data_IF_471594328246
#
_entry.id   IF_471594328246
#
_cell.length_a   1.000
_cell.length_b   1.000
_cell.length_c   1.000
_cell.angle_alpha   90.00
_cell.angle_beta   90.00
_cell.angle_gamma   90.00
#
_symmetry.space_group_name_H-M   'P 1'
#
loop_
_entity.id
_entity.type
_entity.pdbx_description
1 polymer ?
#
# COMPACT_ATOMS: atom_id res chain seq x y z
N UNK A 1 -13.01 33.36 -12.91
CA UNK A 1 -11.24 32.30 -12.33
C UNK A 1 -12.34 31.38 -11.94
N UNK A 2 -12.06 30.44 -12.09
CA UNK A 2 -12.19 29.03 -11.25
C UNK A 2 -11.13 28.29 -10.79
N UNK A 3 -11.19 27.72 -9.49
CA UNK A 3 -10.23 27.03 -8.91
C UNK A 3 -10.07 25.99 -9.50
N UNK A 4 -8.91 25.20 -10.10
CA UNK A 4 -8.50 23.72 -10.24
C UNK A 4 -8.88 22.84 -9.09
N UNK A 5 -8.81 21.55 -9.30
CA UNK A 5 -9.31 20.47 -8.04
C UNK A 5 -8.55 19.84 -7.35
N UNK A 6 -8.76 19.90 -6.22
CA UNK A 6 -7.90 18.75 -5.26
C UNK A 6 -8.49 17.81 -4.56
N UNK A 7 -7.67 17.03 -4.83
CA UNK A 7 -7.50 15.62 -3.98
C UNK A 7 -6.66 15.37 -2.90
N UNK A 8 -7.19 15.17 -1.52
CA UNK A 8 -6.50 14.91 -0.57
C UNK A 8 -6.74 12.82 -0.51
N UNK A 9 -5.56 12.70 -0.66
CA UNK A 9 -4.90 11.19 -0.20
C UNK A 9 -4.53 10.29 0.81
N UNK A 10 -5.08 9.67 1.55
CA UNK A 10 -4.15 8.68 2.38
C UNK A 10 -3.66 7.47 2.42
N UNK A 11 -3.10 6.95 3.32
CA UNK A 11 -3.17 5.55 3.44
C UNK A 11 -2.53 5.23 4.20
N UNK A 12 -2.84 3.93 4.95
CA UNK A 12 -2.52 3.72 6.34
C UNK A 12 -2.77 2.17 6.17
N UNK A 13 -1.65 1.18 6.66
CA UNK A 13 -1.89 -0.31 6.64
C UNK A 13 -2.56 -0.02 8.69
N UNK A 14 -3.93 -0.93 8.80
CA UNK A 14 -4.32 -0.44 10.00
C UNK A 14 -4.42 -1.92 10.82
N UNK A 15 -3.35 -2.92 10.49
CA UNK A 15 -2.62 -3.61 11.65
C UNK A 15 -3.76 -4.87 11.68
N UNK A 16 -3.62 -5.87 11.43
CA UNK A 16 -4.47 -7.16 12.44
C UNK A 16 -3.32 -8.20 12.20
N UNK A 17 -4.01 -8.58 13.69
CA UNK A 17 -3.61 -9.54 14.61
C UNK A 17 -2.92 -10.83 13.73
N UNK A 18 -3.94 -11.75 13.22
CA UNK A 18 -3.96 -12.95 12.58
C UNK A 18 -2.69 -13.43 12.41
N UNK A 19 -1.76 -12.35 11.77
CA UNK A 19 -0.45 -12.85 11.46
C UNK A 19 1.01 -12.47 12.27
N UNK A 20 0.60 -11.78 13.03
CA UNK A 20 1.59 -11.60 14.40
C UNK A 20 1.83 -12.70 15.13
N UNK A 21 0.63 -13.08 15.40
CA UNK A 21 0.85 -14.54 16.45
C UNK A 21 1.11 -15.30 15.75
N UNK A 22 1.37 -15.67 14.75
CA UNK A 22 1.86 -16.77 13.62
C UNK A 22 3.60 -16.79 13.84
N UNK A 23 4.42 -15.49 13.42
CA UNK A 23 5.85 -15.06 13.62
C UNK A 23 6.42 -14.71 14.25
N UNK A 24 5.70 -13.87 15.19
CA UNK A 24 6.76 -13.27 16.17
C UNK A 24 5.62 -13.05 17.13
N UNK A 25 6.21 -13.45 18.37
CA UNK A 25 6.14 -13.90 19.63
C UNK A 25 6.31 -12.14 20.55
N UNK A 26 6.13 -11.02 19.47
CA UNK A 26 6.94 -9.86 19.97
C UNK A 26 5.88 -8.69 20.25
N UNK A 27 4.49 -9.29 20.67
CA UNK A 27 3.57 -8.32 21.35
C UNK A 27 2.39 -9.56 22.05
N UNK A 28 2.23 -8.77 23.71
CA UNK A 28 1.33 -9.32 24.11
C UNK A 28 -0.36 -8.66 23.34
N UNK A 29 -0.28 -8.44 22.62
CA UNK A 29 -1.36 -7.71 22.22
C UNK A 29 -2.15 -8.76 21.86
N UNK A 30 -3.41 -9.37 22.68
CA UNK A 30 -4.25 -10.20 22.16
C UNK A 30 -4.95 -9.61 20.98
N UNK A 31 -6.01 -10.63 20.66
CA UNK A 31 -7.00 -10.32 19.43
C UNK A 31 -7.93 -9.60 19.93
N UNK A 32 -8.31 -9.40 21.53
CA UNK A 32 -8.62 -8.22 22.06
C UNK A 32 -8.31 -6.78 22.00
N UNK A 33 -6.98 -6.65 21.81
CA UNK A 33 -6.58 -4.76 21.20
C UNK A 33 -7.05 -4.71 20.05
N UNK A 34 -6.84 -5.22 18.87
CA UNK A 34 -6.95 -5.31 17.02
C UNK A 34 -8.67 -4.82 17.23
N UNK A 35 -9.28 -5.28 17.99
CA UNK A 35 -10.91 -5.33 17.93
C UNK A 35 -11.18 -4.09 19.04
N UNK A 36 -10.79 -3.83 19.95
CA UNK A 36 -10.80 -3.06 20.71
C UNK A 36 -11.50 -1.61 20.55
N UNK A 37 -12.77 -1.04 21.42
CA UNK A 37 -13.64 -0.08 21.06
C UNK A 37 -12.59 1.19 21.27
N UNK A 38 -11.48 1.03 22.28
CA UNK A 38 -10.34 2.61 22.60
C UNK A 38 -9.53 2.43 20.99
N UNK A 39 -8.79 1.16 20.48
CA UNK A 39 -8.40 1.47 19.56
C UNK A 39 -8.78 1.19 18.07
N UNK A 40 -10.49 1.20 17.68
CA UNK A 40 -11.38 1.72 17.03
C UNK A 40 -11.75 3.36 16.62
N UNK A 41 -11.88 3.93 17.86
CA UNK A 41 -12.02 5.29 18.50
C UNK A 41 -10.54 5.83 18.04
N UNK A 42 -9.43 5.43 18.82
CA UNK A 42 -8.34 6.36 17.64
C UNK A 42 -8.28 6.39 16.62
N UNK A 43 -8.20 5.16 15.57
CA UNK A 43 -8.76 4.88 14.48
C UNK A 43 -9.48 6.12 13.41
N UNK A 44 -10.60 6.14 14.08
CA UNK A 44 -11.88 6.82 13.26
C UNK A 44 -11.17 8.21 13.62
N UNK A 45 -10.79 8.78 14.79
CA UNK A 45 -10.33 10.22 15.16
C UNK A 45 -9.17 10.05 13.62
N UNK A 46 -7.99 9.04 13.51
CA UNK A 46 -7.17 9.93 12.50
C UNK A 46 -7.72 9.57 11.14
N UNK A 47 -8.42 8.69 10.81
CA UNK A 47 -8.93 8.82 9.73
C UNK A 47 -10.09 9.35 8.94
N UNK A 48 -10.65 10.14 10.33
CA UNK A 48 -11.80 10.57 9.54
C UNK A 48 -12.02 12.14 10.24
N UNK A 49 -11.04 12.72 10.80
CA UNK A 49 -11.28 14.08 11.73
C UNK A 49 -10.53 15.26 10.40
N UNK A 50 -9.40 14.57 9.84
CA UNK A 50 -9.16 14.91 8.56
C UNK A 50 -9.89 14.79 7.66
N UNK A 51 -10.06 15.93 6.37
CA UNK A 51 -11.21 15.85 5.89
C UNK A 51 -10.44 15.06 4.03
N UNK A 52 -10.08 13.97 4.00
CA UNK A 52 -9.64 13.19 3.19
C UNK A 52 -10.23 13.20 1.66
N UNK A 53 -10.53 12.72 0.72
CA UNK A 53 -11.13 12.57 -0.58
C UNK A 53 -11.20 11.37 -1.19
N UNK A 54 -9.66 10.33 -0.58
CA UNK A 54 -9.58 8.75 -1.13
C UNK A 54 -8.60 8.34 0.08
N UNK A 55 -8.64 7.45 1.09
CA UNK A 55 -8.17 6.83 1.73
C UNK A 55 -7.81 4.94 1.52
N UNK A 56 -7.03 4.50 1.47
CA UNK A 56 -6.08 3.25 1.17
C UNK A 56 -6.32 2.78 2.60
N UNK A 57 -6.54 1.34 2.99
CA UNK A 57 -6.42 0.90 3.81
C UNK A 57 -5.86 -0.61 3.63
N UNK A 58 -4.73 -1.22 4.38
CA UNK A 58 -3.93 -2.35 4.23
C UNK A 58 -4.93 -2.99 5.40
N UNK A 59 -4.40 -4.41 5.94
CA UNK A 59 -4.61 -5.33 6.89
C UNK A 59 -5.90 -5.20 7.36
N UNK A 60 -6.93 -4.97 6.42
CA UNK A 60 -8.50 -4.58 6.77
C UNK A 60 -9.29 -6.10 7.37
N UNK A 61 -9.41 -6.33 8.19
CA UNK A 61 -10.37 -7.92 8.63
C UNK A 61 -11.77 -7.93 8.17
N UNK A 62 -12.06 -8.66 8.51
CA UNK A 62 -13.86 -8.82 8.22
C UNK A 62 -14.80 -8.43 9.30
N UNK A 63 -14.19 -7.71 10.68
CA UNK A 63 -14.85 -7.02 11.99
C UNK A 63 -14.51 -5.77 10.84
N UNK A 64 -13.50 -5.16 10.87
CA UNK A 64 -13.16 -3.96 10.86
C UNK A 64 -13.90 -3.35 8.91
N UNK A 65 -13.70 -4.24 8.64
CA UNK A 65 -14.96 -3.69 6.71
C UNK A 65 -16.37 -3.63 7.34
N UNK A 66 -16.72 -4.20 8.52
CA UNK A 66 -18.55 -3.84 8.94
C UNK A 66 -18.36 -2.49 9.65
N UNK A 67 -17.55 -2.43 10.27
CA UNK A 67 -17.31 -1.45 11.04
C UNK A 67 -16.84 0.30 10.83
N UNK A 68 -15.77 -0.09 9.53
CA UNK A 68 -15.85 1.50 9.01
C UNK A 68 -16.62 1.39 7.88
N UNK A 69 -17.67 0.53 7.51
CA UNK A 69 -18.36 0.45 6.59
C UNK A 69 -19.78 1.21 7.09
N UNK A 70 -19.94 0.77 8.51
CA UNK A 70 -21.25 1.86 9.22
C UNK A 70 -20.49 2.63 9.84
N UNK A 71 -19.44 2.89 9.99
CA UNK A 71 -19.40 4.53 10.71
C UNK A 71 -18.54 5.56 8.77
N UNK A 72 -18.28 4.98 8.29
CA UNK A 72 -18.50 5.61 6.32
C UNK A 72 -19.78 6.28 6.42
N UNK A 73 -21.32 5.59 7.01
CA UNK A 73 -22.39 6.17 7.50
C UNK A 73 -22.31 7.46 7.50
N UNK A 74 -21.74 7.78 8.70
CA UNK A 74 -21.76 9.30 9.31
C UNK A 74 -21.27 10.19 8.40
N UNK A 75 -20.42 9.85 7.43
CA UNK A 75 -19.85 10.89 6.74
C UNK A 75 -20.33 10.76 5.15
N UNK A 76 -19.39 11.84 4.64
CA UNK A 76 -20.03 11.92 3.14
C UNK A 76 -18.90 10.55 1.89
N UNK A 77 -18.74 9.61 2.71
CA UNK A 77 -17.83 8.91 2.57
C UNK A 77 -18.63 6.82 2.21
N UNK A 78 -17.77 6.49 1.50
CA UNK A 78 -18.14 5.06 0.78
C UNK A 78 -17.13 4.27 0.93
N UNK A 79 -17.54 2.97 0.94
CA UNK A 79 -16.25 1.88 2.03
C UNK A 79 -16.53 1.02 0.22
N UNK A 80 -15.50 0.99 -0.57
CA UNK A 80 -14.97 -0.42 -1.30
C UNK A 80 -13.83 -1.63 -0.69
N UNK A 81 -14.43 -2.69 -0.62
CA UNK A 81 -14.03 -3.69 -0.21
C UNK A 81 -14.21 -4.99 -1.20
N UNK A 82 -12.92 -5.86 -0.93
CA UNK A 82 -13.01 -7.28 -2.19
C UNK A 82 -14.39 -7.90 -1.79
N UNK A 83 -15.01 -8.72 -2.59
CA UNK A 83 -16.34 -9.27 -2.53
C UNK A 83 -16.46 -10.62 -1.24
N UNK A 84 -17.55 -10.23 -0.07
CA UNK A 84 -17.35 -10.69 0.90
C UNK A 84 -17.37 -12.52 0.72
N UNK A 85 -17.98 -12.75 0.04
CA UNK A 85 -18.76 -14.21 -0.73
C UNK A 85 -17.49 -14.84 -1.14
N UNK A 86 -15.96 -14.29 -1.18
CA UNK A 86 -14.69 -14.63 -1.57
C UNK A 86 -13.85 -14.70 -0.29
N UNK A 87 -14.29 -14.46 0.65
CA UNK A 87 -13.36 -13.60 1.48
C UNK A 87 -13.51 -14.44 2.86
N UNK A 88 -11.70 -14.91 3.02
CA UNK A 88 -11.79 -16.19 4.32
C UNK A 88 -11.74 -15.10 5.54
N UNK A 89 -12.39 -16.10 6.68
CA UNK A 89 -12.35 -15.17 7.74
C UNK A 89 -11.31 -14.73 8.45
N UNK A 90 -9.66 -15.13 8.22
CA UNK A 90 -8.74 -14.88 8.34
C UNK A 90 -7.90 -13.72 6.90
N UNK A 91 -8.50 -13.61 6.03
CA UNK A 91 -7.81 -12.65 5.14
C UNK A 91 -7.67 -11.41 5.86
N UNK A 92 -6.65 -10.98 5.80
CA UNK A 92 -6.21 -9.32 5.85
C UNK A 92 -6.71 -8.58 4.26
N UNK A 93 -7.48 -7.49 4.13
CA UNK A 93 -7.93 -7.26 2.94
C UNK A 93 -7.38 -5.76 2.88
N UNK A 94 -6.88 -5.48 1.41
CA UNK A 94 -6.96 -3.84 0.88
C UNK A 94 -8.39 -3.29 0.53
N UNK A 95 -8.65 -2.41 1.17
CA UNK A 95 -9.82 -1.22 1.33
C UNK A 95 -10.02 -0.21 0.58
N UNK A 96 -11.13 0.48 0.21
CA UNK A 96 -10.53 1.81 0.03
C UNK A 96 -12.05 2.96 0.10
N UNK A 97 -11.57 3.74 1.14
CA UNK A 97 -12.72 5.10 1.58
C UNK A 97 -12.72 5.66 0.60
N UNK A 98 -13.85 6.43 0.24
CA UNK A 98 -13.78 7.40 -0.71
C UNK A 98 -15.06 8.62 -0.98
N UNK A 99 -15.17 9.91 -1.32
CA UNK A 99 -16.36 10.44 -1.43
C UNK A 99 -17.19 10.02 -2.03
N UNK A 100 -18.67 9.71 -1.81
CA UNK A 100 -19.79 9.94 -2.36
C UNK A 100 -19.98 10.93 -3.66
N UNK A 101 -19.42 11.88 -3.52
CA UNK A 101 -19.04 12.66 -4.99
C UNK A 101 -18.39 11.70 -6.00
N UNK A 102 -17.40 11.09 -5.79
CA UNK A 102 -16.80 9.96 -7.12
C UNK A 102 -17.35 8.97 -7.36
N UNK A 103 -17.54 8.63 -8.74
CA UNK A 103 -18.30 7.57 -9.26
C UNK A 103 -16.90 6.85 -9.55
N UNK A 104 -17.38 5.58 -8.79
CA UNK A 104 -16.43 4.33 -9.51
C UNK A 104 -16.86 3.64 -10.98
N UNK A 105 -15.90 4.03 -11.99
CA UNK A 105 -16.32 3.30 -13.09
C UNK A 105 -15.55 1.81 -13.44
N UNK A 106 -15.02 1.24 -12.00
CA UNK A 106 -14.18 -0.39 -12.28
C UNK A 106 -13.58 -0.70 -11.35
N UNK A 107 -13.20 -1.74 -11.41
CA UNK A 107 -12.61 -2.53 -9.77
C UNK A 107 -11.93 -3.86 -10.84
N UNK A 108 -10.77 -3.55 -10.29
CA UNK A 108 -9.30 -4.36 -10.83
C UNK A 108 -9.04 -5.51 -9.29
N UNK A 109 -9.37 -6.50 -8.56
CA UNK A 109 -8.68 -7.28 -7.97
C UNK A 109 -7.99 -8.35 -8.39
N UNK A 110 -6.16 -7.62 -8.01
CA UNK A 110 -4.95 -8.44 -8.42
C UNK A 110 -4.93 -9.40 -7.56
N UNK A 111 -5.57 -11.08 -7.76
CA UNK A 111 -4.74 -11.73 -6.90
C UNK A 111 -3.42 -11.82 -7.33
N UNK A 112 -2.15 -11.86 -6.91
CA UNK A 112 -0.68 -12.05 -7.90
C UNK A 112 -0.22 -13.37 -7.67
N UNK A 113 -0.65 -14.28 -7.20
CA UNK A 113 -0.40 -15.85 -7.22
C UNK A 113 -1.09 -16.23 -9.05
N UNK A 114 -2.49 -15.58 -9.04
CA UNK A 114 -3.45 -16.17 -9.85
C UNK A 114 -2.44 -15.42 -11.25
N UNK A 115 -2.35 -14.04 -11.46
CA UNK A 115 -2.13 -12.86 -12.14
C UNK A 115 -0.23 -13.56 -12.85
N UNK A 116 0.28 -14.35 -12.02
CA UNK A 116 1.71 -14.66 -12.26
C UNK A 116 1.27 -15.90 -12.77
N UNK A 117 0.42 -17.23 -12.46
CA UNK A 117 0.88 -18.25 -13.15
C UNK A 117 -0.06 -18.03 -14.43
N UNK A 118 -1.21 -17.12 -14.78
CA UNK A 118 -1.35 -16.92 -15.76
C UNK A 118 -0.58 -15.88 -16.97
N UNK A 119 -0.16 -15.56 -16.53
CA UNK A 119 1.06 -15.09 -17.42
C UNK A 119 2.46 -15.85 -17.75
N UNK A 120 2.87 -16.61 -16.73
CA UNK A 120 3.63 -18.31 -17.55
C UNK A 120 3.02 -18.75 -18.00
N UNK A 121 1.66 -19.40 -17.95
CA UNK A 121 1.37 -20.17 -19.11
C UNK A 121 1.14 -20.22 -20.22
N UNK A 122 1.37 -18.85 -20.34
CA UNK A 122 1.33 -18.15 -21.73
C UNK A 122 3.05 -18.21 -22.69
N UNK A 123 3.96 -18.91 -21.41
CA UNK A 123 5.13 -18.96 -21.95
C UNK A 123 5.32 -20.71 -22.14
N UNK A 124 4.40 -21.50 -21.33
CA UNK A 124 4.94 -22.82 -21.40
C UNK A 124 4.39 -23.32 -22.46
N UNK A 125 3.97 -23.19 -24.21
CA UNK A 125 4.19 -23.52 -25.36
C UNK A 125 5.63 -23.54 -26.19
N UNK A 126 6.91 -23.09 -25.47
CA UNK A 126 7.95 -23.22 -26.12
C UNK A 126 8.97 -23.44 -25.87
N UNK A 127 9.46 -23.30 -24.25
CA UNK A 127 9.82 -24.67 -23.07
C UNK A 127 9.11 -24.89 -22.39
N UNK A 128 9.11 -26.22 -21.77
CA UNK A 128 8.92 -26.12 -20.21
C UNK A 128 10.26 -26.47 -19.35
N UNK A 129 10.47 -25.35 -19.60
CA UNK A 129 11.79 -24.70 -18.64
C UNK A 129 11.85 -25.00 -16.51
N UNK A 130 12.58 -25.48 -16.18
CA UNK A 130 13.05 -25.67 -14.40
C UNK A 130 12.56 -24.25 -13.71
N UNK A 131 12.64 -22.93 -14.51
CA UNK A 131 12.29 -21.71 -14.21
C UNK A 131 11.02 -21.66 -13.79
N UNK A 132 10.06 -22.10 -14.44
CA UNK A 132 9.18 -21.68 -14.37
C UNK A 132 8.37 -22.38 -13.28
N UNK A 133 8.51 -23.65 -13.07
CA UNK A 133 8.60 -24.65 -11.86
C UNK A 133 8.74 -24.06 -10.99
N UNK A 134 9.77 -23.40 -10.55
CA UNK A 134 10.85 -23.15 -9.50
C UNK A 134 10.42 -21.71 -9.09
N UNK A 135 9.95 -20.68 -10.06
CA UNK A 135 9.16 -19.54 -9.78
C UNK A 135 7.93 -19.48 -9.05
N UNK A 136 7.08 -20.56 -9.70
CA UNK A 136 5.94 -20.69 -9.53
C UNK A 136 5.89 -21.07 -8.06
N UNK A 137 6.47 -22.18 -7.42
CA UNK A 137 6.66 -23.17 -6.65
C UNK A 137 6.73 -22.01 -5.39
N UNK A 138 7.37 -20.94 -5.58
CA UNK A 138 7.98 -19.54 -4.45
C UNK A 138 6.74 -18.50 -4.70
N UNK A 139 6.06 -18.43 -5.58
CA UNK A 139 4.75 -17.58 -5.70
C UNK A 139 3.38 -17.96 -5.40
N UNK A 140 2.99 -19.71 -5.33
CA UNK A 140 2.20 -19.83 -4.91
C UNK A 140 2.07 -20.11 -3.23
N UNK A 141 3.33 -19.56 -2.31
CA UNK A 141 3.59 -19.81 -1.20
C UNK A 141 2.71 -17.76 -0.97
N UNK A 142 2.49 -17.41 -1.72
CA UNK A 142 2.37 -16.24 -1.76
C UNK A 142 0.84 -15.11 -2.21
N UNK A 143 0.14 -15.29 -0.97
CA UNK A 143 -1.28 -14.97 -0.49
C UNK A 143 -1.05 -13.32 -0.51
N UNK A 144 -0.61 -12.87 -1.42
CA UNK A 144 -0.36 -11.27 -1.75
C UNK A 144 -1.29 -11.11 -2.59
N UNK A 145 -2.55 -9.65 -2.47
CA UNK A 145 -3.51 -9.31 -3.39
C UNK A 145 -3.47 -7.44 -3.30
N UNK A 146 -3.26 -7.76 -4.17
CA UNK A 146 -3.53 -5.99 -4.35
C UNK A 146 -5.27 -5.40 -4.83
N UNK A 147 -5.39 -4.18 -4.54
CA UNK A 147 -6.65 -4.12 -4.97
C UNK A 147 -6.35 -2.41 -5.59
N UNK A 148 -7.05 -2.34 -7.18
CA UNK A 148 -7.07 -1.35 -7.92
C UNK A 148 -8.62 -0.31 -8.20
N UNK A 149 -9.06 0.43 -7.73
CA UNK A 149 -10.28 0.79 -8.40
C UNK A 149 -10.00 2.21 -9.27
N UNK A 150 -10.52 2.59 -10.28
CA UNK A 150 -10.73 3.89 -11.25
C UNK A 150 -11.68 4.41 -10.85
N UNK A 151 -11.25 5.48 -10.29
CA UNK A 151 -12.38 6.87 -10.27
C UNK A 151 -12.28 8.08 -11.36
N UNK A 152 -13.08 8.89 -11.89
CA UNK A 152 -13.15 9.92 -12.50
C UNK A 152 -12.95 11.12 -12.12
N UNK A 153 -12.18 12.17 -12.68
CA UNK A 153 -11.75 13.27 -12.76
C UNK A 153 -11.02 13.71 -13.48
N UNK A 154 -10.81 15.09 -13.55
CA UNK A 154 -10.27 15.77 -14.78
C UNK A 154 -9.06 17.00 -14.98
N UNK A 155 -7.96 16.84 -16.04
CA UNK A 155 -6.46 16.75 -15.44
C UNK A 155 -5.65 17.92 -16.81
N UNK A 156 -4.37 18.01 -16.75
CA UNK A 156 -3.03 18.02 -16.56
C UNK A 156 -1.43 18.36 -15.76
N UNK A 157 -0.43 17.26 -16.10
CA UNK A 157 0.62 17.27 -14.97
C UNK A 157 2.00 17.90 -15.10
N UNK A 158 2.93 18.22 -14.44
CA UNK A 158 4.38 18.58 -13.65
C UNK A 158 4.62 17.81 -12.37
N UNK A 159 5.72 17.83 -11.78
CA UNK A 159 7.28 17.95 -11.98
C UNK A 159 8.53 17.27 -10.60
N UNK A 160 9.49 17.28 -10.60
CA UNK A 160 10.48 16.35 -9.59
C UNK A 160 11.86 16.56 -9.32
N UNK A 161 12.36 16.53 -8.29
CA UNK A 161 14.16 15.55 -8.47
C UNK A 161 14.24 15.93 -6.58
N UNK A 162 15.60 15.04 -5.94
CA UNK A 162 16.03 13.92 -6.50
C UNK A 162 16.34 12.91 -5.33
N UNK A 163 17.11 11.65 -5.12
CA UNK A 163 17.15 10.23 -4.37
C UNK A 163 17.46 10.50 -2.79
N UNK A 164 17.06 9.76 -1.83
CA UNK A 164 18.05 8.83 -1.17
C UNK A 164 17.99 7.08 -1.25
N UNK A 165 18.72 6.29 -0.64
CA UNK A 165 18.58 4.83 -1.12
C UNK A 165 17.46 4.08 -0.11
N UNK A 166 16.63 3.87 -1.36
CA UNK A 166 15.45 2.66 -0.73
C UNK A 166 16.02 1.65 -1.54
N UNK A 167 14.54 0.66 -1.79
CA UNK A 167 14.59 -0.57 -1.88
C UNK A 167 14.51 -0.91 -3.64
N UNK A 168 14.86 -1.78 -3.97
CA UNK A 168 15.42 -1.86 -5.87
C UNK A 168 13.51 -1.77 -6.28
N UNK A 169 12.42 -2.40 -5.48
CA UNK A 169 11.18 -1.99 -5.91
C UNK A 169 10.78 -0.49 -5.95
N UNK A 170 11.32 0.04 -5.07
CA UNK A 170 11.17 1.64 -5.15
C UNK A 170 12.02 2.07 -6.59
N UNK A 171 13.30 1.67 -6.38
CA UNK A 171 14.16 2.21 -8.02
C UNK A 171 13.32 1.77 -9.09
N UNK A 172 12.60 0.44 -9.26
CA UNK A 172 12.00 0.31 -10.52
C UNK A 172 10.58 0.91 -11.06
N UNK A 173 9.72 1.91 -9.84
CA UNK A 173 8.44 2.24 -9.43
C UNK A 173 9.17 3.51 -9.60
N UNK A 174 9.83 4.17 -9.34
CA UNK A 174 9.98 5.67 -9.31
C UNK A 174 11.08 6.25 -10.18
N UNK A 175 12.22 5.52 -10.93
CA UNK A 175 13.32 5.64 -12.26
C UNK A 175 12.53 4.60 -13.33
N UNK A 176 11.54 4.21 -13.41
CA UNK A 176 10.90 2.95 -14.43
C UNK A 176 11.95 1.39 -14.60
N UNK A 177 12.97 1.31 -14.18
CA UNK A 177 13.84 0.57 -14.35
C UNK A 177 14.92 0.06 -13.14
N UNK A 178 15.17 -1.18 -13.23
CA UNK A 178 16.00 -2.07 -12.35
C UNK A 178 16.98 -2.87 -12.84
N UNK A 179 18.62 -2.56 -12.98
CA UNK A 179 19.51 -3.23 -13.75
C UNK A 179 19.50 -5.25 -13.16
N UNK A 180 19.40 -6.08 -13.87
CA UNK A 180 19.61 -7.45 -13.66
C UNK A 180 21.33 -7.26 -12.59
N UNK A 181 21.37 -6.72 -12.86
CA UNK A 181 22.96 -6.51 -11.44
C UNK A 181 22.46 -5.61 -10.49
N UNK A 182 21.70 -4.87 -10.17
CA UNK A 182 20.87 -4.69 -8.88
C UNK A 182 20.79 -5.72 -7.97
N UNK A 183 21.59 -5.45 -6.53
CA UNK A 183 21.21 -6.30 -5.70
C UNK A 183 19.90 -6.98 -5.13
N UNK A 184 19.02 -6.10 -5.29
CA UNK A 184 17.62 -6.52 -5.08
C UNK A 184 17.09 -6.86 -6.14
N UNK A 185 17.35 -6.88 -7.65
CA UNK A 185 16.78 -7.44 -8.56
C UNK A 185 16.35 -9.33 -8.60
N UNK A 186 15.97 -9.82 -9.01
CA UNK A 186 15.58 -11.08 -8.74
C UNK A 186 16.79 -12.46 -8.95
N UNK A 187 17.62 -12.03 -10.19
CA UNK A 187 18.46 -12.30 -10.75
C UNK A 187 19.98 -12.55 -9.65
N UNK A 188 19.90 -11.48 -8.78
CA UNK A 188 21.28 -11.36 -7.82
C UNK A 188 20.34 -11.91 -6.48
N UNK A 189 19.35 -11.56 -6.06
CA UNK A 189 18.47 -11.76 -4.63
C UNK A 189 18.46 -13.63 -4.98
N UNK A 190 18.93 -14.65 -6.00
CA UNK A 190 18.66 -15.36 -5.56
C UNK A 190 19.54 -16.58 -6.27
N UNK A 191 20.43 -17.58 -5.10
CA UNK A 191 21.44 -18.35 -5.96
C UNK A 191 21.35 -19.02 -6.61
N UNK A 192 20.33 -19.40 -7.64
CA UNK A 192 19.81 -20.16 -8.68
C UNK A 192 19.94 -19.45 -9.93
N UNK A 193 20.42 -20.37 -10.70
CA UNK A 193 21.13 -20.42 -12.30
C UNK A 193 19.62 -19.80 -13.17
N UNK A 194 18.85 -20.78 -12.42
CA UNK A 194 17.29 -20.17 -13.27
C UNK A 194 16.85 -18.63 -13.22
N UNK A 195 17.46 -17.97 -12.57
CA UNK A 195 17.17 -16.72 -12.46
C UNK A 195 17.97 -15.23 -13.17
N UNK A 196 19.13 -16.16 -13.55
CA UNK A 196 20.30 -15.50 -13.99
C UNK A 196 19.46 -15.16 -15.73
N UNK A 197 18.64 -16.14 -15.96
CA UNK A 197 17.91 -15.49 -17.34
C UNK A 197 17.14 -14.54 -17.59
N UNK A 198 16.55 -13.74 -16.23
CA UNK A 198 15.80 -13.11 -16.20
C UNK A 198 16.81 -11.19 -16.69
N UNK A 199 15.83 -10.50 -17.59
CA UNK A 199 16.76 -9.28 -18.22
C UNK A 199 16.73 -7.82 -17.36
N UNK A 200 16.92 -6.89 -17.35
CA UNK A 200 16.98 -5.68 -16.66
C UNK A 200 15.17 -5.49 -16.82
N UNK A 201 14.63 -5.39 -15.56
CA UNK A 201 13.23 -4.71 -15.19
C UNK A 201 12.87 -3.23 -15.99
N UNK A 202 11.69 -3.24 -16.58
CA UNK A 202 11.57 -2.21 -17.14
C UNK A 202 10.03 -2.14 -17.38
N UNK A 203 9.21 -0.80 -16.56
CA UNK A 203 8.36 -0.28 -16.84
C UNK A 203 7.49 1.46 -16.79
N UNK A 204 6.44 1.68 -16.83
CA UNK A 204 6.64 3.13 -16.60
C UNK A 204 6.61 4.03 -15.16
N UNK A 205 7.59 5.13 -15.07
CA UNK A 205 7.62 5.30 -14.27
C UNK A 205 6.36 6.07 -12.95
N UNK A 206 6.32 5.98 -11.89
CA UNK A 206 5.66 6.64 -11.35
C UNK A 206 6.33 7.94 -10.47
N UNK A 207 6.05 8.60 -9.45
CA UNK A 207 6.59 9.47 -9.02
C UNK A 207 6.00 9.23 -7.56
N UNK A 208 6.48 10.05 -6.45
CA UNK A 208 6.41 9.87 -4.66
C UNK A 208 5.80 11.24 -4.35
N UNK A 209 4.79 11.33 -3.78
CA UNK A 209 4.16 12.37 -3.23
C UNK A 209 5.03 12.93 -2.01
N UNK A 210 5.45 12.00 -1.16
CA UNK A 210 6.72 12.55 0.15
C UNK A 210 8.02 13.03 -0.92
N UNK A 211 8.40 12.10 -1.46
CA UNK A 211 9.97 12.62 -2.06
C UNK A 211 9.82 13.65 -2.97
N UNK A 212 8.77 14.50 -3.70
CA UNK A 212 8.63 15.61 -4.35
C UNK A 212 8.27 16.60 -3.62
N UNK A 213 7.14 16.85 -2.58
CA UNK A 213 7.22 18.17 -1.87
C UNK A 213 8.43 17.99 -0.76
N UNK A 214 8.42 16.94 -0.64
CA UNK A 214 9.47 16.84 1.26
C UNK A 214 11.01 17.08 1.11
N UNK A 215 11.23 16.83 -0.36
CA UNK A 215 12.55 16.19 -0.95
C UNK A 215 13.11 14.80 -0.49
N UNK A 216 12.71 14.61 0.54
CA UNK A 216 12.58 12.83 0.70
C UNK A 216 11.57 12.44 1.77
N UNK A 217 11.82 10.79 1.34
CA UNK A 217 10.89 10.30 2.03
C UNK A 217 10.50 10.04 3.52
N UNK A 218 9.50 9.80 4.44
CA UNK A 218 9.83 9.80 5.84
C UNK A 218 10.91 8.45 6.71
N UNK A 219 11.31 9.04 7.25
CA UNK A 219 12.46 8.73 8.57
C UNK A 219 12.19 7.18 8.85
N UNK A 220 10.99 6.85 8.75
CA UNK A 220 9.77 5.66 8.86
C UNK A 220 8.66 5.42 8.58
N UNK A 221 7.82 4.58 7.89
CA UNK A 221 6.18 4.76 7.95
C UNK A 221 5.75 3.34 9.15
N UNK A 222 6.81 2.42 8.91
CA UNK A 222 6.59 1.51 10.13
C UNK A 222 7.71 1.22 11.54
N UNK A 223 6.99 1.54 12.61
CA UNK A 223 7.90 1.23 13.35
C UNK A 223 7.75 0.40 14.89
N UNK A 224 8.23 -0.36 14.67
CA UNK A 224 7.81 -1.57 15.77
C UNK A 224 8.89 -2.03 16.96
N UNK A 225 9.31 -2.70 17.81
CA UNK A 225 10.20 -2.90 18.52
C UNK A 225 11.65 -3.46 17.76
N UNK A 226 11.44 -4.12 16.62
CA UNK A 226 12.58 -4.67 16.41
C UNK A 226 13.12 -4.01 14.49
N UNK A 227 11.85 -3.57 14.07
CA UNK A 227 11.92 -2.62 12.43
C UNK A 227 11.53 -1.57 12.87
N UNK A 228 12.00 -0.41 12.19
CA UNK A 228 11.93 0.84 11.54
C UNK A 228 12.64 1.55 10.13
N UNK A 229 11.64 1.70 9.65
CA UNK A 229 11.41 1.88 7.99
C UNK A 229 10.08 2.63 7.30
N UNK A 230 10.74 3.39 5.94
CA UNK A 230 9.99 3.84 5.26
C UNK A 230 9.45 2.34 3.99
N UNK A 231 8.41 1.84 3.82
CA UNK A 231 7.53 0.87 3.82
C UNK A 231 6.37 0.88 3.24
N UNK A 232 5.83 1.91 3.36
CA UNK A 232 4.57 2.89 3.03
C UNK A 232 4.66 4.30 2.01
N UNK A 233 3.99 3.96 0.99
CA UNK A 233 3.90 5.25 -0.07
C UNK A 233 3.19 5.57 -0.72
N UNK A 234 2.87 6.58 -1.44
CA UNK A 234 1.34 7.85 -1.54
C UNK A 234 2.25 7.88 -3.54
N UNK A 235 2.02 6.48 -4.41
CA UNK A 235 2.93 7.17 -5.82
C UNK A 235 1.96 7.46 -6.80
N UNK A 236 1.85 8.17 -7.73
CA UNK A 236 0.75 8.95 -8.26
C UNK A 236 1.65 9.21 -9.90
N UNK A 237 0.79 9.42 -10.68
CA UNK A 237 1.26 10.11 -12.31
C UNK A 237 0.47 10.83 -12.64
N UNK A 238 0.51 12.01 -13.38
CA UNK A 238 -0.58 12.88 -14.33
C UNK A 238 -0.79 13.75 -12.84
N UNK A 239 -0.14 14.12 -12.03
CA UNK A 239 -0.76 14.98 -10.92
C UNK A 239 -0.11 15.87 -10.51
N UNK A 240 0.02 16.64 -9.17
CA UNK A 240 1.01 17.64 -8.48
C UNK A 240 0.78 17.58 -7.23
N UNK A 241 1.40 17.06 -6.38
CA UNK A 241 1.78 17.06 -4.93
C UNK A 241 1.81 18.49 -4.55
N UNK A 242 0.59 19.09 -3.47
CA UNK A 242 0.72 19.99 -3.36
C UNK A 242 1.48 20.05 -1.60
N UNK A 243 0.95 18.75 -0.97
CA UNK A 243 1.61 18.89 0.59
C UNK A 243 1.77 16.92 0.33
N UNK A 244 2.76 16.58 1.64
CA UNK A 244 2.68 15.84 1.98
C UNK A 244 3.44 15.16 3.83
N UNK A 245 2.13 15.12 4.02
CA UNK A 245 1.82 14.68 5.77
C UNK A 245 1.69 13.56 6.28
N UNK A 246 2.38 13.31 7.80
CA UNK A 246 2.67 11.87 8.16
C UNK A 246 1.58 12.22 9.68
N UNK A 247 1.09 11.74 9.91
CA UNK A 247 0.31 11.81 10.90
C UNK A 247 1.12 10.27 12.11
N UNK A 248 1.83 10.76 13.39
CA UNK A 248 2.59 11.99 13.59
C UNK A 248 2.89 12.84 12.84
N UNK A 249 3.06 14.17 12.62
CA UNK A 249 3.63 15.09 11.80
C UNK A 249 5.36 14.84 12.62
N UNK A 250 5.77 14.81 13.59
CA UNK A 250 7.34 14.40 14.79
C UNK A 250 7.72 13.00 15.11
N UNK A 251 7.91 12.53 13.14
CA UNK A 251 8.91 11.23 13.85
C UNK A 251 9.84 10.93 14.93
N UNK A 252 10.77 12.00 15.16
CA UNK A 252 11.15 11.83 15.95
C UNK A 252 10.93 11.80 17.32
N UNK A 253 9.83 12.18 17.73
CA UNK A 253 8.73 11.90 19.02
C UNK A 253 8.52 10.34 19.39
N UNK A 254 8.31 10.15 18.36
CA UNK A 254 7.65 8.11 18.14
C UNK A 254 8.59 7.20 18.48
N UNK A 255 8.82 6.61 19.84
CA UNK A 255 9.74 5.77 20.19
C UNK A 255 9.26 4.12 19.75
N UNK A 256 7.78 4.47 19.77
CA UNK A 256 7.61 2.98 19.40
C UNK A 256 5.72 3.22 18.91
N UNK A 257 5.40 1.82 18.00
CA UNK A 257 3.75 1.87 17.54
C UNK A 257 3.13 0.50 17.59
N UNK A 258 2.21 0.13 17.67
CA UNK A 258 1.45 1.02 18.09
C UNK A 258 1.43 1.17 19.53
N UNK A 259 0.55 2.55 20.09
CA UNK A 259 0.83 2.99 21.75
C UNK A 259 -0.67 3.25 21.56
N UNK A 260 -0.55 4.44 23.17
CA UNK A 260 -1.89 4.88 23.24
C UNK A 260 -2.61 6.30 22.54
N UNK A 261 -1.78 6.53 21.63
CA UNK A 261 -2.27 7.80 20.75
C UNK A 261 -2.20 7.04 19.34
N UNK A 262 -1.94 6.31 18.68
CA UNK A 262 -1.56 5.63 17.48
C UNK A 262 -1.93 4.11 16.90
N UNK A 263 -2.96 4.10 16.40
CA UNK A 263 -3.71 2.58 17.15
C UNK A 263 -2.99 1.36 15.67
N UNK A 264 -1.94 1.57 15.14
CA UNK A 264 -1.08 0.82 14.20
C UNK A 264 0.26 0.82 14.46
N UNK A 265 0.98 -0.38 14.22
CA UNK A 265 2.68 0.07 13.71
C UNK A 265 3.07 0.88 12.88
N UNK A 266 2.09 0.65 12.03
CA UNK A 266 2.17 1.80 11.04
C UNK A 266 1.62 3.32 11.04
N UNK A 267 2.28 4.31 10.95
CA UNK A 267 1.37 5.84 10.82
C UNK A 267 0.98 5.87 9.26
N UNK A 268 0.17 7.44 9.23
CA UNK A 268 -0.86 7.44 8.43
C UNK A 268 -0.09 8.26 7.63
N UNK A 269 0.14 7.90 6.47
CA UNK A 269 0.38 9.16 5.16
C UNK A 269 -0.47 9.58 4.71
N UNK A 270 -0.67 11.16 4.26
CA UNK A 270 -1.32 12.18 3.81
C UNK A 270 -0.54 12.76 2.12
N UNK A 271 -1.83 13.47 1.75
CA UNK A 271 -1.26 14.26 0.32
C UNK A 271 -1.86 15.18 -0.33
N UNK A 272 -1.96 16.54 -0.09
CA UNK A 272 -2.86 16.97 -1.32
C UNK A 272 -2.53 17.44 -2.79
N UNK A 273 -3.04 16.66 -3.42
CA UNK A 273 -3.31 16.34 -4.95
C UNK A 273 -3.14 18.03 -5.84
N UNK A 274 -3.28 18.44 -6.44
CA UNK A 274 -3.54 19.11 -7.21
C UNK A 274 -4.07 18.08 -8.32
N UNK A 275 -5.01 17.77 -8.90
CA UNK A 275 -5.31 17.68 -10.10
C UNK A 275 -6.08 18.66 -10.49
N UNK A 276 -4.61 19.72 -11.55
CA UNK A 276 -4.05 19.39 -12.81
C UNK A 276 -5.15 19.30 -13.36
#
# INVERSE_FOLDING_TARGET
MRGGMKIRVGTLNIFNNIFHHAREQIFNYSSEYANSISRQHLLYSHLFATPLDIICLQEVDLFMVRELKRECTNYDLTLHSPVLGAVSPKSNNCCVIYKKSYKLLGERHFDLEKAVQKHFTNYSSESRCEIQDAFLRELTKRQSAATMILLELSEEDHGNAPHTHLSGVYELITTGKLSKMHAHHPAQLRNDEVFYMYPDLNIEPFKSAFKEVNGNEPVFTNKTETFSGCIDFIFYKGLVPISAETTPNQLSEVERLPNSTFPSDHILLTSEMFLV
#
